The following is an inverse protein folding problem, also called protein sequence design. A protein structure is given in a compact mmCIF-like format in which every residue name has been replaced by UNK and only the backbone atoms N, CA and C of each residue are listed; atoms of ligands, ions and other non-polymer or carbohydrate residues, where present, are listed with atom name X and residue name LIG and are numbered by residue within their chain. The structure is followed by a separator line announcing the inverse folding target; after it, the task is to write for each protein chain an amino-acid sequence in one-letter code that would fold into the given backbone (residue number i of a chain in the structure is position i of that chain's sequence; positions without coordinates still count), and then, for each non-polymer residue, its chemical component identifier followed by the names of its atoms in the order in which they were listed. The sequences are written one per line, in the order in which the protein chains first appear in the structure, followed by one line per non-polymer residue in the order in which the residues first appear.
data_IF_891219632250
#
_entry.id   IF_891219632250
#
_cell.length_a   1.000
_cell.length_b   1.000
_cell.length_c   1.000
_cell.angle_alpha   90.00
_cell.angle_beta   90.00
_cell.angle_gamma   90.00
#
_symmetry.space_group_name_H-M   'P 1'
#
loop_
_entity.id
_entity.type
_entity.pdbx_description
1 polymer ?
#
# COMPACT_ATOMS: atom_id res chain seq x y z
N UNK A 1 32.23 -6.84 -3.65
CA UNK A 1 32.19 -5.89 -4.55
C UNK A 1 32.49 -4.91 -4.81
N UNK A 2 33.22 -3.71 -5.51
CA UNK A 2 32.52 -2.44 -5.87
C UNK A 2 31.30 -2.04 -5.90
N UNK A 3 30.68 -1.64 -4.92
CA UNK A 3 28.99 -1.01 -5.62
C UNK A 3 28.92 -0.44 -6.88
N UNK A 4 27.87 -0.72 -7.64
CA UNK A 4 27.79 -0.01 -9.11
C UNK A 4 27.52 1.61 -8.94
N UNK A 5 28.23 2.45 -8.84
CA UNK A 5 27.26 3.96 -8.95
C UNK A 5 26.82 4.43 -10.61
N UNK A 6 25.91 4.22 -10.47
CA UNK A 6 24.83 4.84 -11.53
C UNK A 6 24.21 6.43 -11.96
N UNK A 7 23.97 7.10 -12.54
CA UNK A 7 24.08 8.28 -12.96
C UNK A 7 21.86 7.94 -13.14
N UNK A 8 21.26 8.87 -12.49
CA UNK A 8 19.72 8.92 -12.72
C UNK A 8 19.45 8.85 -14.41
N UNK A 9 20.20 9.62 -15.10
CA UNK A 9 19.98 10.01 -16.76
C UNK A 9 19.67 8.21 -17.27
N UNK A 10 20.51 7.61 -16.48
CA UNK A 10 20.46 5.62 -17.42
C UNK A 10 19.03 5.55 -17.22
N UNK A 11 18.34 6.00 -16.30
CA UNK A 11 17.25 5.57 -15.38
C UNK A 11 15.96 6.15 -15.54
N UNK A 12 16.23 7.60 -16.55
CA UNK A 12 15.42 8.63 -16.33
C UNK A 12 13.58 7.88 -17.60
N UNK A 13 14.18 6.62 -18.37
CA UNK A 13 12.85 6.40 -18.88
C UNK A 13 12.17 5.54 -17.84
N UNK A 14 12.73 5.18 -17.07
CA UNK A 14 11.91 3.66 -15.66
C UNK A 14 10.82 4.73 -15.17
N UNK A 15 11.04 5.94 -14.57
CA UNK A 15 10.27 7.13 -14.28
C UNK A 15 9.18 7.55 -15.39
N UNK A 16 9.75 8.28 -16.59
CA UNK A 16 9.27 8.50 -17.58
C UNK A 16 8.18 7.30 -17.83
N UNK A 17 8.02 6.09 -18.02
CA UNK A 17 7.19 5.75 -18.08
C UNK A 17 6.02 5.19 -17.48
N UNK A 18 5.01 5.26 -17.26
CA UNK A 18 4.54 5.52 -15.49
C UNK A 18 3.56 4.20 -15.99
N UNK A 19 3.63 2.70 -15.28
CA UNK A 19 2.63 1.89 -15.41
C UNK A 19 1.48 3.06 -14.56
N UNK A 20 0.96 3.58 -15.11
CA UNK A 20 -0.31 4.27 -14.29
C UNK A 20 -1.25 3.20 -14.16
N UNK A 21 -1.32 3.28 -13.04
CA UNK A 21 -3.06 2.61 -12.48
C UNK A 21 -3.93 3.95 -13.46
N UNK A 22 -5.20 3.33 -13.70
CA UNK A 22 -6.13 4.13 -14.40
C UNK A 22 -6.28 5.25 -12.84
N UNK A 23 -6.56 5.02 -11.87
CA UNK A 23 -6.42 5.88 -10.92
C UNK A 23 -5.40 6.64 -10.47
N UNK A 24 -4.39 6.89 -10.82
CA UNK A 24 -2.90 7.53 -10.88
C UNK A 24 -2.99 7.99 -12.50
N UNK A 25 -3.07 7.85 -13.81
CA UNK A 25 -3.58 8.67 -14.60
C UNK A 25 -4.53 9.64 -14.22
N UNK A 26 -5.37 9.37 -14.16
CA UNK A 26 -6.17 10.47 -13.37
C UNK A 26 -6.13 11.24 -12.70
N UNK A 27 -5.19 11.37 -11.60
CA UNK A 27 -5.11 12.21 -10.70
C UNK A 27 -3.76 12.69 -10.59
N UNK A 28 -2.64 12.18 -11.65
CA UNK A 28 -1.82 13.28 -12.19
C UNK A 28 -2.11 14.08 -13.32
N UNK A 29 -3.16 13.58 -14.28
CA UNK A 29 -3.05 14.33 -15.53
C UNK A 29 -3.45 15.59 -14.99
N UNK A 30 -2.62 17.05 -15.56
CA UNK A 30 -2.97 18.60 -15.49
C UNK A 30 -3.90 18.78 -15.85
N UNK A 31 -4.78 18.30 -17.35
CA UNK A 31 -5.98 18.33 -17.63
C UNK A 31 -7.29 18.16 -16.94
N UNK A 32 -7.07 17.02 -16.06
CA UNK A 32 -8.28 16.31 -15.42
C UNK A 32 -7.99 16.74 -14.31
N UNK A 33 -7.37 17.14 -13.34
CA UNK A 33 -6.75 17.57 -12.12
C UNK A 33 -5.78 18.78 -11.82
N UNK A 34 -6.57 19.91 -10.74
CA UNK A 34 -5.79 20.87 -10.18
C UNK A 34 -4.52 20.38 -9.43
N UNK A 35 -3.71 20.98 -9.60
CA UNK A 35 -2.36 21.23 -8.95
C UNK A 35 -2.63 20.43 -7.27
N UNK A 36 -3.41 20.95 -6.55
CA UNK A 36 -3.53 20.60 -4.91
C UNK A 36 -4.47 19.56 -5.25
N UNK A 37 -5.23 19.07 -6.44
CA UNK A 37 -6.06 17.82 -6.12
C UNK A 37 -4.92 16.77 -6.57
N UNK A 38 -3.45 17.46 -7.15
CA UNK A 38 -2.96 16.26 -7.10
C UNK A 38 -1.37 15.74 -6.25
N UNK A 39 -1.80 17.07 -5.85
CA UNK A 39 -0.92 17.14 -3.83
C UNK A 39 -1.81 16.20 -3.31
N UNK A 40 -2.80 16.83 -3.10
CA UNK A 40 -4.03 15.71 -2.25
C UNK A 40 -4.51 14.28 -2.21
N UNK A 41 -3.85 14.41 -3.67
CA UNK A 41 -4.03 12.68 -3.94
C UNK A 41 -2.94 11.62 -3.34
N UNK A 42 -1.99 12.44 -3.30
CA UNK A 42 -0.26 11.81 -3.24
C UNK A 42 -0.14 12.20 -1.59
N UNK A 43 -1.04 12.46 -0.80
CA UNK A 43 -1.03 12.35 0.73
C UNK A 43 -1.30 11.40 0.81
N UNK A 44 0.07 11.04 1.75
CA UNK A 44 -0.79 9.96 3.27
C UNK A 44 -1.90 9.52 3.48
N UNK A 45 -2.40 8.11 3.87
CA UNK A 45 -4.03 7.79 4.06
C UNK A 45 -4.48 8.67 5.51
N UNK A 46 -3.46 8.74 6.58
CA UNK A 46 -3.43 9.60 7.71
C UNK A 46 -3.64 11.55 7.28
N UNK A 47 -2.88 11.65 6.25
CA UNK A 47 -2.64 13.12 6.19
C UNK A 47 -3.59 13.24 5.10
N UNK A 48 -4.07 12.56 4.26
CA UNK A 48 -5.65 13.26 3.82
C UNK A 48 -6.48 12.75 4.52
N UNK A 49 -6.61 11.94 5.06
CA UNK A 49 -7.84 11.86 6.02
C UNK A 49 -7.80 13.44 6.93
N UNK A 50 -6.63 13.69 7.89
CA UNK A 50 -6.55 15.00 8.77
C UNK A 50 -7.62 16.09 7.63
N UNK A 51 -6.62 16.16 6.75
CA UNK A 51 -6.97 17.44 6.10
C UNK A 51 -8.55 17.07 5.28
N UNK A 52 -9.12 15.77 4.87
CA UNK A 52 -10.46 16.01 5.23
C UNK A 52 -11.57 16.04 6.30
N UNK A 53 -10.73 15.89 7.74
CA UNK A 53 -11.52 16.11 9.13
C UNK A 53 -11.46 17.28 9.16
N UNK A 54 -10.42 18.44 8.49
CA UNK A 54 -10.77 19.63 9.02
C UNK A 54 -12.08 20.26 8.18
N UNK A 55 -12.02 19.85 6.92
CA UNK A 55 -12.97 20.04 5.75
C UNK A 55 -14.33 20.43 6.38
N UNK A 56 -14.19 18.90 6.33
CA UNK A 56 -15.67 18.31 7.28
C UNK A 56 -16.37 19.12 8.72
N UNK A 57 -15.35 19.27 9.79
CA UNK A 57 -15.77 19.93 10.60
C UNK A 57 -15.95 21.74 9.99
N UNK A 58 -15.21 22.26 9.47
CA UNK A 58 -15.72 23.75 8.96
C UNK A 58 -17.24 23.61 8.32
N UNK A 59 -17.52 22.34 7.28
CA UNK A 59 -18.94 22.42 6.60
C UNK A 59 -19.90 21.90 7.35
N UNK A 60 -19.51 21.20 8.81
CA UNK A 60 -20.60 20.94 9.51
C UNK A 60 -20.99 21.96 10.91
N UNK A 61 -19.79 23.27 11.25
CA UNK A 61 -19.89 24.30 11.44
C UNK A 61 -20.67 25.50 10.83
N UNK A 62 -20.63 25.55 9.60
CA UNK A 62 -21.70 26.00 8.05
C UNK A 62 -22.94 25.64 7.96
N UNK A 63 -23.23 24.49 8.43
CA UNK A 63 -24.39 23.48 8.97
C UNK A 63 -25.34 23.83 10.03
N UNK A 64 -24.30 24.03 10.90
CA UNK A 64 -25.11 24.23 11.74
C UNK A 64 -24.58 25.35 12.92
N UNK A 65 -24.74 26.73 12.64
CA UNK A 65 -24.61 27.97 13.10
C UNK A 65 -24.62 27.86 14.69
N UNK A 66 -24.43 28.43 15.92
CA UNK A 66 -24.55 28.80 17.03
C UNK A 66 -24.14 27.32 17.65
N UNK A 67 -23.90 25.79 17.25
CA UNK A 67 -23.90 24.77 17.54
C UNK A 67 -22.18 25.13 18.39
N UNK A 68 -22.21 24.35 19.79
CA UNK A 68 -21.24 23.80 20.26
C UNK A 68 -20.45 23.02 19.80
N UNK A 69 -19.22 23.27 19.53
CA UNK A 69 -18.31 21.92 19.16
C UNK A 69 -16.79 21.90 20.30
N UNK A 70 -16.70 20.48 20.69
CA UNK A 70 -16.20 19.97 21.58
C UNK A 70 -14.96 19.01 20.57
N UNK A 71 -13.88 19.39 19.96
CA UNK A 71 -12.91 18.81 18.94
C UNK A 71 -11.73 18.01 20.29
N UNK A 72 -12.16 17.56 21.37
CA UNK A 72 -11.62 16.70 21.97
C UNK A 72 -11.89 15.09 21.27
N UNK A 73 -10.97 14.52 20.19
CA UNK A 73 -11.37 12.93 19.58
C UNK A 73 -11.52 12.26 20.83
N UNK A 74 -12.36 11.47 21.05
CA UNK A 74 -12.41 10.19 21.45
C UNK A 74 -12.40 8.87 20.82
N UNK A 75 -12.72 7.68 21.68
CA UNK A 75 -12.48 6.29 21.44
C UNK A 75 -13.61 6.53 20.46
N UNK A 76 -13.81 6.43 18.83
CA UNK A 76 -14.73 5.99 18.13
C UNK A 76 -15.31 7.37 17.72
N UNK A 77 -15.29 8.66 17.72
CA UNK A 77 -15.86 9.92 16.76
C UNK A 77 -14.81 10.63 16.92
N UNK A 78 -14.87 11.85 16.12
CA UNK A 78 -13.60 12.75 15.41
C UNK A 78 -14.09 13.82 16.10
N UNK A 79 -15.39 14.66 16.32
CA UNK A 79 -15.80 15.66 17.20
C UNK A 79 -17.24 15.38 17.53
N UNK A 80 -17.60 16.44 18.85
CA UNK A 80 -19.07 16.25 19.73
C UNK A 80 -19.20 17.50 18.99
N UNK A 81 -20.61 17.68 18.33
CA UNK A 81 -21.58 18.90 18.23
C UNK A 81 -22.62 18.84 18.82
N UNK A 82 -22.82 19.41 20.13
CA UNK A 82 -23.66 19.73 21.30
C UNK A 82 -23.46 18.09 21.19
N UNK A 83 -24.41 17.50 21.57
CA UNK A 83 -25.23 16.17 21.97
C UNK A 83 -24.53 14.99 20.92
N UNK A 84 -24.21 15.46 19.64
CA UNK A 84 -23.97 14.63 18.54
C UNK A 84 -22.76 14.19 18.48
N UNK A 85 -22.26 13.07 19.11
CA UNK A 85 -20.93 12.38 18.44
C UNK A 85 -21.08 12.24 16.99
N UNK A 86 -19.38 12.88 16.12
CA UNK A 86 -19.57 12.59 14.88
C UNK A 86 -18.50 11.98 14.81
N UNK A 87 -18.55 10.96 13.78
CA UNK A 87 -17.34 9.73 12.70
C UNK A 87 -17.21 10.44 11.78
N UNK A 88 -15.60 10.87 11.02
CA UNK A 88 -15.86 10.94 9.67
C UNK A 88 -15.03 9.90 9.22
N UNK A 89 -14.76 9.33 7.71
CA UNK A 89 -14.46 8.97 7.34
C UNK A 89 -13.76 8.96 5.72
N UNK A 90 -12.70 9.54 5.11
CA UNK A 90 -11.84 9.68 4.10
C UNK A 90 -12.01 8.47 3.29
N UNK A 91 -12.06 8.48 1.59
CA UNK A 91 -12.10 7.73 0.94
C UNK A 91 -12.02 8.53 -0.31
N UNK A 92 -10.72 8.00 -1.43
CA UNK A 92 -10.37 8.21 -2.64
C UNK A 92 -11.40 7.23 -3.93
N UNK A 93 -11.59 7.99 -4.85
CA UNK A 93 -12.35 7.26 -5.55
C UNK A 93 -11.02 6.73 -6.72
N UNK A 94 -11.00 5.01 -6.54
CA UNK A 94 -9.80 4.45 -7.20
C UNK A 94 -10.66 3.21 -7.98
N UNK A 95 -9.50 3.32 -9.82
CA UNK A 95 -9.97 2.30 -10.36
C UNK A 95 -9.52 0.80 -9.42
N UNK A 96 -10.28 0.20 -9.24
CA UNK A 96 -10.00 -1.50 -8.98
C UNK A 96 -10.03 -2.19 -9.89
N UNK A 97 -9.15 -2.97 -10.68
CA UNK A 97 -8.88 -4.23 -11.58
C UNK A 97 -9.78 -4.70 -10.65
N UNK A 98 -10.23 -6.05 -11.12
CA UNK A 98 -11.26 -7.44 -10.34
C UNK A 98 -10.68 -8.32 -11.58
N UNK A 99 -10.27 -9.33 -11.13
CA UNK A 99 -9.66 -10.47 -11.79
C UNK A 99 -8.86 -10.46 -13.37
N UNK A 100 -9.05 -11.49 -13.58
CA UNK A 100 -8.39 -11.05 -15.14
C UNK A 100 -8.55 -10.08 -16.39
N UNK A 101 -10.11 -8.95 -16.45
CA UNK A 101 -9.97 -8.24 -17.26
C UNK A 101 -10.99 -7.02 -17.27
N UNK A 102 -11.74 -7.02 -16.15
CA UNK A 102 -12.16 -6.12 -15.66
C UNK A 102 -12.21 -5.22 -14.72
N UNK A 103 -12.11 -4.06 -14.55
CA UNK A 103 -12.02 -2.88 -13.84
C UNK A 103 -13.00 -2.18 -13.61
N UNK A 104 -12.92 -1.72 -11.91
CA UNK A 104 -14.36 -0.77 -11.97
C UNK A 104 -13.62 0.30 -10.53
N UNK A 105 -14.16 1.59 -10.88
CA UNK A 105 -14.36 2.35 -10.24
C UNK A 105 -14.86 2.21 -8.30
N UNK A 106 -14.25 2.57 -7.22
CA UNK A 106 -14.59 2.06 -6.15
C UNK A 106 -14.26 3.06 -5.23
N UNK A 107 -14.68 3.29 -4.01
CA UNK A 107 -14.88 3.98 -2.55
C UNK A 107 -14.72 2.87 -1.50
N UNK A 108 -13.77 3.15 -0.95
CA UNK A 108 -13.47 1.89 0.76
C UNK A 108 -12.92 2.52 1.78
N UNK A 109 -14.17 3.02 2.52
CA UNK A 109 -14.09 3.39 3.66
C UNK A 109 -13.94 2.30 4.80
N UNK A 110 -12.44 2.38 5.24
CA UNK A 110 -12.32 1.00 6.32
C UNK A 110 -11.94 1.62 7.76
N UNK A 111 -12.38 0.54 8.57
CA UNK A 111 -12.67 0.84 10.28
C UNK A 111 -13.55 1.71 10.59
N UNK A 112 -15.15 1.69 10.37
CA UNK A 112 -15.98 2.09 10.92
C UNK A 112 -16.49 1.52 11.47
N UNK A 113 -16.75 2.14 12.53
CA UNK A 113 -17.35 1.49 13.93
C UNK A 113 -18.98 2.05 14.01
N UNK A 114 -19.87 1.05 13.45
CA UNK A 114 -21.30 1.16 13.37
C UNK A 114 -21.69 0.80 14.67
N UNK A 115 -22.75 1.09 15.53
CA UNK A 115 -23.39 0.71 16.95
C UNK A 115 -23.84 -0.77 16.35
N UNK A 116 -23.48 -1.65 17.19
CA UNK A 116 -24.15 -3.07 17.27
C UNK A 116 -25.19 -2.71 17.74
N UNK A 117 -26.26 -3.85 18.00
CA UNK A 117 -28.04 -3.40 18.32
C UNK A 117 -27.41 -4.37 19.98
N UNK A 118 -26.58 -4.21 20.32
CA UNK A 118 -26.04 -4.64 21.71
C UNK A 118 -25.25 -3.41 22.68
N UNK A 119 -24.88 -2.54 22.12
CA UNK A 119 -23.96 -1.55 22.58
C UNK A 119 -23.89 -0.29 22.17
N UNK A 120 -24.33 0.85 22.45
CA UNK A 120 -24.51 2.22 22.61
C UNK A 120 -23.28 2.70 20.89
N UNK A 121 -24.19 3.21 20.07
CA UNK A 121 -23.08 3.56 19.14
C UNK A 121 -21.87 4.78 19.67
N UNK A 122 -21.00 4.40 19.03
CA UNK A 122 -19.63 5.47 19.61
C UNK A 122 -19.83 6.53 18.72
N UNK A 123 -20.69 7.16 18.12
CA UNK A 123 -21.03 8.31 17.40
C UNK A 123 -22.41 8.15 17.08
N UNK A 124 -23.03 9.38 16.92
CA UNK A 124 -24.83 9.55 16.27
C UNK A 124 -24.49 9.59 15.14
N UNK A 125 -23.64 10.37 14.65
CA UNK A 125 -23.73 10.75 13.04
C UNK A 125 -22.51 10.01 12.49
N UNK A 126 -22.41 9.57 10.98
CA UNK A 126 -21.24 9.04 9.99
C UNK A 126 -20.85 9.94 9.01
N UNK A 127 -19.98 10.86 9.16
CA UNK A 127 -19.81 11.56 7.66
C UNK A 127 -18.37 11.25 7.06
N UNK A 128 -18.89 10.86 5.61
CA UNK A 128 -17.98 10.46 4.62
C UNK A 128 -17.30 11.51 3.70
N UNK A 129 -16.33 12.19 3.59
CA UNK A 129 -15.62 12.78 2.70
C UNK A 129 -14.80 11.50 1.51
N UNK A 130 -15.16 11.86 0.66
CA UNK A 130 -15.57 11.20 -0.68
C UNK A 130 -14.29 12.16 -1.98
N UNK A 131 -12.97 12.09 -2.04
CA UNK A 131 -12.23 12.59 -2.92
C UNK A 131 -12.35 11.95 -4.28
N UNK A 132 -12.78 13.14 -4.87
CA UNK A 132 -12.54 12.98 -6.11
C UNK A 132 -11.58 13.42 -7.32
N UNK A 133 -11.27 13.73 -8.44
CA UNK A 133 -10.89 14.82 -9.41
C UNK A 133 -11.12 15.97 -9.51
N UNK A 134 -12.71 16.16 -8.86
CA UNK A 134 -13.03 17.57 -8.91
C UNK A 134 -13.15 18.27 -7.95
N UNK A 135 -12.88 17.71 -6.69
CA UNK A 135 -13.03 18.34 -4.98
C UNK A 135 -12.75 17.25 -4.42
N UNK A 136 -13.26 17.27 -3.37
CA UNK A 136 -14.10 16.75 -2.27
C UNK A 136 -14.97 16.63 -1.54
N UNK A 137 -16.14 15.85 -1.73
CA UNK A 137 -17.87 15.70 -1.65
C UNK A 137 -18.10 15.33 -0.34
N UNK A 138 -18.63 15.70 0.75
CA UNK A 138 -18.85 15.72 2.33
C UNK A 138 -20.41 15.27 2.14
N UNK A 139 -20.32 13.78 2.48
CA UNK A 139 -21.96 13.13 2.71
C UNK A 139 -22.32 12.87 4.19
N UNK A 140 -23.24 13.25 4.36
CA UNK A 140 -23.62 12.57 5.56
C UNK A 140 -24.17 10.92 5.51
N UNK A 141 -23.96 10.00 6.33
CA UNK A 141 -24.20 8.66 5.51
C UNK A 141 -24.97 8.00 6.29
N UNK A 142 -25.78 7.28 6.17
CA UNK A 142 -27.24 6.88 6.63
C UNK A 142 -27.19 5.62 7.54
N UNK A 143 -25.96 5.25 7.57
CA UNK A 143 -24.80 3.70 7.99
C UNK A 143 -25.42 2.12 7.49
N UNK A 144 -26.07 2.77 6.59
CA UNK A 144 -26.44 1.12 6.25
C UNK A 144 -26.19 0.78 4.65
N UNK A 145 -26.17 2.24 3.96
CA UNK A 145 -25.65 1.96 2.21
C UNK A 145 -23.64 1.00 2.51
N UNK A 146 -23.93 -0.04 1.19
CA UNK A 146 -22.27 -0.26 1.18
C UNK A 146 -21.93 -0.86 2.10
N UNK A 147 -22.34 -1.28 3.48
CA UNK A 147 -21.76 -1.65 4.89
C UNK A 147 -21.56 -3.21 4.52
N UNK A 148 -20.58 -3.54 4.29
CA UNK A 148 -19.97 -5.37 4.53
C UNK A 148 -20.72 -5.75 5.37
N UNK A 149 -21.25 -6.40 5.71
CA UNK A 149 -21.61 -7.77 6.54
C UNK A 149 -20.68 -8.87 6.84
N UNK A 150 -19.11 -9.32 6.20
CA UNK A 150 -18.17 -9.64 6.01
C UNK A 150 -17.44 -10.47 6.96
N UNK A 151 -17.58 -11.08 7.94
CA UNK A 151 -16.92 -11.66 8.82
C UNK A 151 -16.47 -11.55 10.18
N UNK A 152 -16.02 -12.60 10.77
CA UNK A 152 -15.54 -12.79 12.65
C UNK A 152 -14.81 -11.55 12.72
N UNK A 153 -13.95 -10.88 11.85
CA UNK A 153 -12.74 -9.92 11.95
C UNK A 153 -13.52 -8.28 12.13
N UNK A 154 -14.28 -8.09 11.61
CA UNK A 154 -15.17 -7.05 11.64
C UNK A 154 -15.13 -6.19 12.72
N UNK A 155 -15.31 -7.39 13.70
CA UNK A 155 -15.59 -6.75 15.40
C UNK A 155 -14.56 -6.61 16.18
N UNK A 156 -13.21 -6.65 15.48
CA UNK A 156 -11.93 -5.63 16.32
C UNK A 156 -11.43 -4.73 15.17
N UNK A 157 -11.61 -5.15 13.84
CA UNK A 157 -11.10 -3.75 13.25
C UNK A 157 -12.34 -2.62 12.50
N UNK A 158 -13.40 -3.09 12.75
CA UNK A 158 -14.20 -1.98 12.31
C UNK A 158 -15.44 -2.64 11.03
N UNK A 159 -16.18 -2.12 10.62
CA UNK A 159 -16.83 -2.61 9.22
C UNK A 159 -16.21 -1.24 8.18
N UNK A 160 -16.85 -2.20 7.17
CA UNK A 160 -15.98 -1.30 5.54
C UNK A 160 -17.02 -1.28 4.84
N UNK A 161 -17.10 0.26 4.63
CA UNK A 161 -18.64 0.89 3.83
C UNK A 161 -17.90 0.93 1.76
N UNK A 162 -18.25 0.18 1.24
CA UNK A 162 -17.53 -0.09 -0.04
C UNK A 162 -19.07 0.34 -1.04
N UNK A 163 -18.75 1.35 -2.03
CA UNK A 163 -19.11 1.53 -3.49
C UNK A 163 -18.51 1.56 -4.22
N UNK A 164 -19.05 0.75 -5.58
CA UNK A 164 -18.99 0.72 -6.89
C UNK A 164 -19.38 1.25 -7.50
N UNK A 165 -18.92 1.40 -8.87
CA UNK A 165 -18.98 2.17 -10.15
C UNK A 165 -19.57 0.64 -11.40
N UNK A 166 -19.85 1.19 -11.99
CA UNK A 166 -19.93 -0.18 -13.33
C UNK A 166 -18.74 -0.93 -14.21
N UNK A 167 -18.72 -1.82 -13.50
CA UNK A 167 -17.45 -2.54 -14.21
C UNK A 167 -17.20 -2.12 -16.01
N UNK A 168 -15.84 -2.01 -15.95
CA UNK A 168 -15.76 -1.48 -17.39
C UNK A 168 -15.61 -0.29 -17.66
N UNK A 169 -16.75 0.93 -17.14
CA UNK A 169 -17.01 2.51 -17.20
C UNK A 169 -15.70 2.71 -16.42
N UNK A 170 -14.59 3.08 -18.03
CA UNK A 170 -13.11 3.15 -17.49
C UNK A 170 -12.71 5.21 -17.23
N UNK A 171 -14.19 5.81 -17.53
CA UNK A 171 -14.23 7.00 -17.52
C UNK A 171 -14.66 7.82 -15.58
N UNK A 172 -13.86 8.21 -14.97
CA UNK A 172 -14.53 8.46 -13.09
C UNK A 172 -15.00 9.29 -13.17
N UNK A 173 -15.47 9.87 -13.53
CA UNK A 173 -16.98 11.16 -13.61
C UNK A 173 -18.33 9.81 -13.99
N UNK A 174 -18.38 9.60 -15.23
CA UNK A 174 -19.48 8.60 -15.50
C UNK A 174 -20.15 7.57 -14.23
N UNK A 175 -18.55 6.84 -13.74
CA UNK A 175 -18.64 5.92 -12.79
C UNK A 175 -19.22 6.06 -11.45
N UNK A 176 -18.53 8.02 -11.41
CA UNK A 176 -19.36 8.23 -10.12
C UNK A 176 -20.82 8.89 -9.83
N UNK A 177 -21.15 9.75 -11.07
CA UNK A 177 -22.29 10.83 -11.34
C UNK A 177 -23.35 9.55 -11.74
N UNK A 178 -22.57 8.69 -12.52
CA UNK A 178 -24.16 7.74 -12.38
C UNK A 178 -24.41 6.25 -12.03
N UNK A 179 -23.14 6.50 -10.99
CA UNK A 179 -23.65 4.81 -10.39
C UNK A 179 -23.22 5.15 -8.94
N UNK A 180 -22.57 6.10 -8.36
CA UNK A 180 -21.80 6.08 -7.27
C UNK A 180 -22.73 6.73 -6.41
N UNK A 181 -22.71 7.99 -6.94
CA UNK A 181 -23.46 8.79 -6.23
C UNK A 181 -25.24 8.70 -6.22
N UNK A 182 -25.80 7.58 -7.17
CA UNK A 182 -27.15 7.38 -7.21
C UNK A 182 -27.38 6.36 -5.85
N UNK A 183 -26.30 5.41 -5.90
CA UNK A 183 -26.60 4.89 -4.42
C UNK A 183 -26.64 5.49 -3.63
N UNK A 184 -25.50 6.14 -3.35
CA UNK A 184 -25.54 7.14 -1.79
C UNK A 184 -26.89 7.44 -1.41
N UNK A 185 -27.25 8.32 -2.52
CA UNK A 185 -28.61 9.10 -2.36
C UNK A 185 -29.99 8.42 -2.27
N UNK A 186 -29.66 7.03 -3.08
CA UNK A 186 -31.20 6.32 -2.73
C UNK A 186 -31.21 5.12 -1.70
N UNK A 187 -29.80 5.15 -0.71
CA UNK A 187 -29.47 4.73 0.53
C UNK A 187 -29.86 5.37 1.08
N UNK A 188 -30.14 7.04 0.99
CA UNK A 188 -30.33 8.19 2.26
C UNK A 188 -29.31 8.58 2.60
N UNK A 189 -28.24 8.68 2.09
CA UNK A 189 -27.44 9.18 2.42
C UNK A 189 -27.60 10.46 1.97
N UNK A 190 -26.92 11.81 2.34
CA UNK A 190 -27.24 13.30 2.14
C UNK A 190 -25.99 13.79 1.78
N UNK A 191 -25.59 14.67 0.55
CA UNK A 191 -24.91 15.65 0.33
C UNK A 191 -24.64 16.88 1.14
N UNK A 192 -23.98 16.39 1.69
CA UNK A 192 -23.58 18.02 2.34
C UNK A 192 -23.26 19.40 1.85
N UNK A 193 -22.04 19.04 0.66
CA UNK A 193 -21.34 20.13 0.43
C UNK A 193 -20.43 19.40 -0.70
N UNK A 194 -20.08 19.81 -1.81
CA UNK A 194 -18.89 19.41 -2.47
C UNK A 194 -17.69 20.73 -3.05
N UNK A 195 -16.81 20.88 -2.50
CA UNK A 195 -15.74 21.58 -2.42
C UNK A 195 -14.66 21.31 -3.48
N UNK A 196 -14.43 22.00 -4.47
CA UNK A 196 -13.82 22.06 -5.61
C UNK A 196 -12.17 22.38 -4.69
N UNK A 197 -10.94 22.07 -5.83
CA UNK A 197 -9.92 22.39 -5.71
C UNK A 197 -9.28 23.92 -5.95
N UNK A 198 -9.93 24.85 -6.25
CA UNK A 198 -9.98 25.99 -6.16
C UNK A 198 -10.50 26.66 -5.16
N UNK A 199 -11.23 26.23 -3.97
CA UNK A 199 -11.70 27.05 -3.24
C UNK A 199 -10.56 27.14 -2.02
N UNK A 200 -10.83 28.28 -1.46
CA UNK A 200 -9.54 28.82 -0.72
C UNK A 200 -9.86 28.02 0.52
N UNK A 201 -10.94 27.44 0.73
CA UNK A 201 -10.36 26.63 2.22
C UNK A 201 -10.19 25.40 2.23
N UNK A 202 -9.70 25.03 0.91
CA UNK A 202 -8.41 23.86 0.37
C UNK A 202 -7.02 24.36 0.84
N UNK A 203 -6.87 25.51 0.67
CA UNK A 203 -5.72 25.99 1.02
C UNK A 203 -5.78 26.42 2.55
N UNK A 204 -6.38 26.55 3.04
CA UNK A 204 -6.80 26.59 4.29
C UNK A 204 -6.61 25.44 5.33
N UNK A 205 -7.20 24.88 5.22
CA UNK A 205 -7.01 23.13 5.17
C UNK A 205 -5.79 22.97 4.95
N UNK A 206 -5.15 22.96 3.77
CA UNK A 206 -3.79 22.38 3.51
C UNK A 206 -3.03 23.08 4.88
N UNK A 207 -3.21 24.31 4.66
CA UNK A 207 -2.45 25.32 5.73
C UNK A 207 -2.37 24.76 7.04
N UNK A 208 -3.35 24.25 7.80
CA UNK A 208 -3.08 24.28 9.03
C UNK A 208 -2.76 22.60 9.06
N UNK A 209 -2.88 21.97 8.37
CA UNK A 209 -2.32 20.47 8.00
C UNK A 209 -0.79 20.68 7.52
N UNK A 210 -0.17 21.68 7.68
CA UNK A 210 1.47 22.02 6.84
C UNK A 210 2.59 21.18 8.20
N UNK A 211 1.84 21.46 9.26
CA UNK A 211 2.44 20.44 10.01
C UNK A 211 2.01 18.67 10.26
N UNK A 212 1.58 18.69 9.32
CA UNK A 212 1.17 17.25 9.05
C UNK A 212 1.55 16.98 7.38
N UNK A 213 2.59 17.83 7.11
CA UNK A 213 3.51 17.65 6.15
C UNK A 213 4.35 16.98 6.57
N UNK A 214 4.01 14.95 5.83
CA UNK A 214 4.72 14.84 6.38
C UNK A 214 6.65 14.89 6.19
N UNK A 215 7.19 14.97 7.19
CA UNK A 215 9.01 15.01 7.08
C UNK A 215 9.00 14.49 5.48
N UNK A 216 8.43 13.26 5.00
CA UNK A 216 8.56 12.66 3.68
C UNK A 216 8.41 13.79 2.87
N UNK A 217 7.66 14.50 2.79
CA UNK A 217 6.89 15.15 1.40
C UNK A 217 7.78 16.27 1.05
N UNK A 218 8.29 16.89 2.33
CA UNK A 218 9.19 17.93 2.10
C UNK A 218 10.48 17.19 1.75
N UNK A 219 10.94 15.99 2.37
CA UNK A 219 12.57 15.04 2.25
C UNK A 219 12.40 14.68 0.13
N UNK A 220 10.79 14.34 0.04
CA UNK A 220 11.02 13.87 -1.46
C UNK A 220 10.72 15.12 -2.37
N UNK A 221 10.78 16.26 -1.96
CA UNK A 221 10.33 17.04 -3.27
C UNK A 221 10.13 17.12 -4.29
N UNK A 222 11.81 16.99 -4.27
CA UNK A 222 12.53 16.79 -5.99
C UNK A 222 13.01 15.16 -6.43
N UNK A 223 12.59 14.40 -5.47
CA UNK A 223 12.41 12.84 -5.69
C UNK A 223 12.09 12.49 -7.08
N UNK A 224 12.10 11.91 -8.55
CA UNK A 224 11.23 11.83 -9.28
C UNK A 224 10.62 10.85 -9.28
N UNK A 225 10.23 9.77 -7.96
CA UNK A 225 8.86 8.90 -8.24
C UNK A 225 8.79 9.81 -6.62
N UNK A 226 8.35 10.86 -6.50
CA UNK A 226 7.63 11.31 -5.02
C UNK A 226 6.39 11.09 -5.35
N UNK A 227 6.03 11.77 -6.81
CA UNK A 227 4.52 11.87 -7.25
C UNK A 227 3.89 10.72 -7.80
N UNK A 228 4.62 9.51 -7.66
CA UNK A 228 4.25 8.24 -8.06
C UNK A 228 3.59 7.83 -7.20
N UNK A 229 2.25 7.06 -6.91
CA UNK A 229 1.41 6.20 -6.14
C UNK A 229 1.90 5.14 -5.60
N UNK A 230 2.12 4.37 -4.35
CA UNK A 230 2.68 3.30 -4.05
C UNK A 230 3.22 2.30 -4.55
N UNK A 231 2.38 2.02 -5.36
CA UNK A 231 1.85 1.32 -6.48
C UNK A 231 3.02 0.89 -7.65
N UNK A 232 2.59 2.01 -8.65
CA UNK A 232 3.60 2.60 -9.71
C UNK A 232 5.57 2.35 -9.34
N UNK A 233 5.28 3.17 -8.28
CA UNK A 233 6.79 3.71 -7.55
C UNK A 233 7.29 2.30 -7.27
N UNK A 234 6.63 0.99 -6.92
CA UNK A 234 7.25 0.02 -6.08
C UNK A 234 7.81 -0.91 -7.97
N UNK A 235 6.86 -0.96 -9.08
CA UNK A 235 7.14 -1.36 -10.19
C UNK A 235 8.09 -0.54 -11.08
N UNK A 236 8.54 0.60 -10.52
CA UNK A 236 9.20 1.08 -11.12
C UNK A 236 11.17 0.57 -10.30
N UNK A 237 10.90 0.95 -9.07
CA UNK A 237 11.80 0.24 -8.13
C UNK A 237 11.96 -0.98 -8.34
N UNK A 238 11.17 -1.72 -8.84
CA UNK A 238 11.40 -3.33 -8.86
C UNK A 238 12.26 -3.51 -10.79
N UNK A 239 11.54 -2.77 -11.56
CA UNK A 239 12.23 -2.67 -12.94
C UNK A 239 14.06 -2.23 -12.95
N UNK A 240 14.39 -1.02 -11.70
CA UNK A 240 15.26 -0.67 -11.45
C UNK A 240 16.39 -1.53 -10.71
N UNK A 241 16.17 -2.18 -10.02
CA UNK A 241 17.06 -3.54 -9.25
C UNK A 241 17.29 -4.32 -10.64
N UNK A 242 15.94 -5.03 -11.19
CA UNK A 242 16.10 -6.26 -12.28
C UNK A 242 17.40 -5.48 -13.47
N UNK A 243 17.35 -3.87 -13.98
CA UNK A 243 18.24 -3.46 -14.51
C UNK A 243 19.53 -3.50 -14.41
N UNK A 244 19.87 -3.40 -12.79
CA UNK A 244 21.12 -3.20 -11.72
C UNK A 244 21.68 -4.64 -12.10
N UNK A 245 20.70 -5.82 -11.73
CA UNK A 245 21.03 -7.03 -11.67
C UNK A 245 21.51 -7.39 -13.05
N UNK A 246 20.56 -7.15 -13.93
CA UNK A 246 21.17 -7.57 -15.31
C UNK A 246 22.59 -7.24 -15.68
N UNK A 247 23.07 -5.70 -14.96
CA UNK A 247 24.26 -5.48 -14.95
C UNK A 247 25.13 -5.66 -14.28
N UNK A 248 25.28 -6.52 -12.91
CA UNK A 248 25.48 -7.18 -12.44
C UNK A 248 26.16 -8.86 -13.20
N UNK A 249 25.20 -9.34 -13.29
CA UNK A 249 25.15 -10.72 -14.13
C UNK A 249 24.97 -10.47 -15.57
N UNK A 250 26.19 -10.09 -16.78
CA UNK A 250 25.75 -10.09 -17.89
C UNK A 250 26.00 -10.95 -18.77
N UNK A 251 26.40 -12.28 -18.23
CA UNK A 251 26.15 -13.43 -18.59
C UNK A 251 24.92 -14.34 -18.08
N UNK A 252 24.20 -14.09 -17.12
CA UNK A 252 23.26 -14.85 -16.46
C UNK A 252 22.12 -14.48 -17.30
N UNK A 253 21.32 -15.81 -17.34
CA UNK A 253 20.21 -15.87 -17.96
C UNK A 253 18.91 -15.23 -16.92
N UNK A 254 17.77 -14.51 -17.45
CA UNK A 254 17.07 -14.17 -17.01
C UNK A 254 15.76 -14.30 -17.71
N UNK A 255 14.86 -15.41 -16.80
CA UNK A 255 13.73 -15.58 -17.11
C UNK A 255 12.98 -14.55 -16.00
N UNK A 256 11.41 -14.27 -16.97
CA UNK A 256 10.83 -13.97 -15.94
C UNK A 256 9.74 -14.73 -14.53
N UNK A 257 10.08 -14.35 -13.98
CA UNK A 257 8.83 -15.13 -13.07
C UNK A 257 7.67 -15.40 -13.57
N UNK A 258 6.80 -16.34 -14.58
CA UNK A 258 6.19 -17.19 -15.09
C UNK A 258 4.97 -17.15 -13.79
N UNK A 259 4.20 -16.30 -14.24
CA UNK A 259 3.17 -15.79 -14.10
C UNK A 259 1.98 -17.39 -14.25
N UNK A 260 2.31 -18.30 -14.28
CA UNK A 260 1.46 -19.27 -14.59
C UNK A 260 0.08 -18.53 -14.69
N UNK A 261 -0.11 -17.93 -15.57
CA UNK A 261 -1.53 -18.29 -15.95
C UNK A 261 -2.35 -19.44 -15.80
N UNK A 262 -3.13 -19.29 -14.47
CA UNK A 262 -4.39 -20.80 -14.42
C UNK A 262 -4.72 -20.36 -15.67
N UNK A 263 -4.66 -20.60 -16.27
CA UNK A 263 -5.58 -20.98 -17.93
C UNK A 263 -6.54 -21.94 -17.28
N UNK A 264 -7.41 -22.16 -16.76
CA UNK A 264 -7.95 -23.23 -16.53
C UNK A 264 -8.53 -23.96 -17.86
N UNK A 265 -8.75 -24.64 -18.36
CA UNK A 265 -8.66 -25.52 -20.08
C UNK A 265 -9.81 -24.61 -20.45
N UNK A 266 -10.72 -24.47 -19.77
CA UNK A 266 -11.95 -24.06 -20.06
C UNK A 266 -12.06 -22.62 -20.81
N UNK A 267 -10.88 -21.86 -20.79
CA UNK A 267 -11.30 -20.28 -21.60
C UNK A 267 -10.13 -20.54 -22.56
N UNK A 268 -10.81 -21.42 -23.25
CA UNK A 268 -9.15 -20.97 -24.62
C UNK A 268 -10.16 -20.59 -25.74
N UNK A 269 -11.65 -19.77 -25.46
CA UNK A 269 -12.27 -19.36 -27.02
C UNK A 269 -12.50 -18.07 -26.67
N UNK A 270 -11.37 -17.07 -25.95
CA UNK A 270 -11.39 -15.40 -27.14
C UNK A 270 -10.14 -15.03 -26.37
N UNK A 271 -10.13 -14.17 -27.71
CA UNK A 271 -8.20 -12.58 -27.24
C UNK A 271 -7.27 -13.40 -26.99
N UNK A 272 -6.70 -13.20 -28.28
CA UNK A 272 -5.07 -12.28 -28.48
C UNK A 272 -5.22 -10.95 -28.13
N UNK A 273 -4.29 -10.70 -27.70
CA UNK A 273 -3.81 -9.23 -28.13
C UNK A 273 -3.93 -8.13 -26.85
N UNK A 274 -3.39 -8.04 -25.41
CA UNK A 274 -2.93 -6.92 -25.21
C UNK A 274 -2.49 -6.89 -23.78
N UNK A 275 -1.33 -6.63 -23.75
CA UNK A 275 -0.10 -7.01 -22.59
C UNK A 275 -0.18 -5.43 -22.09
N UNK A 276 -1.07 -5.66 -20.82
CA UNK A 276 -0.72 -4.83 -19.54
C UNK A 276 -0.59 -5.06 -18.05
N UNK A 277 0.40 -4.33 -17.81
CA UNK A 277 1.01 -4.78 -16.65
C UNK A 277 0.20 -4.96 -15.30
N UNK A 278 -0.45 -5.89 -14.08
CA UNK A 278 -1.01 -5.60 -13.29
C UNK A 278 -0.37 -5.84 -11.95
N UNK A 279 -0.68 -4.10 -11.10
CA UNK A 279 0.09 -4.07 -9.49
C UNK A 279 -0.32 -4.25 -8.47
N UNK A 280 -1.95 -3.73 -8.13
CA UNK A 280 -2.58 -3.17 -7.36
C UNK A 280 -3.63 -4.10 -6.49
N UNK A 281 -3.71 -5.51 -6.36
CA UNK A 281 -3.91 -6.30 -5.55
C UNK A 281 -3.84 -6.87 -4.92
N UNK A 282 -3.84 -5.72 -3.15
CA UNK A 282 -2.54 -6.18 -1.87
C UNK A 282 -3.87 -6.34 -0.92
N UNK A 283 -5.23 -6.42 -1.21
CA UNK A 283 -6.17 -6.76 0.09
C UNK A 283 -7.43 -8.05 -0.75
N UNK A 284 -7.01 -9.13 0.17
CA UNK A 284 -7.86 -10.62 -0.58
C UNK A 284 -7.22 -11.94 0.01
N UNK A 285 -7.82 -12.33 0.99
CA UNK A 285 -7.58 -13.81 1.68
C UNK A 285 -8.02 -14.94 0.51
N UNK A 286 -6.79 -15.15 -0.15
CA UNK A 286 -7.21 -16.01 -1.26
C UNK A 286 -6.02 -17.53 -1.03
N UNK A 287 -6.51 -18.62 -0.35
CA UNK A 287 -5.83 -19.66 -0.13
C UNK A 287 -5.44 -20.51 -1.39
N UNK A 288 -4.64 -20.70 -2.36
CA UNK A 288 -4.47 -21.44 -3.01
C UNK A 288 -2.80 -20.80 -4.16
N UNK A 289 -2.33 -21.84 -4.37
CA UNK A 289 -0.93 -21.21 -5.17
C UNK A 289 -0.46 -20.53 -5.38
N UNK A 290 0.17 -19.10 -4.77
CA UNK A 290 0.45 -18.15 -4.66
C UNK A 290 1.67 -17.88 -4.97
N UNK A 291 2.89 -18.61 -4.82
CA UNK A 291 4.14 -18.65 -4.52
C UNK A 291 4.81 -18.18 -5.76
N UNK A 292 4.31 -18.26 -6.80
CA UNK A 292 4.95 -17.79 -8.16
C UNK A 292 4.71 -16.00 -8.20
N UNK A 293 3.75 -15.94 -7.59
CA UNK A 293 3.22 -14.72 -7.92
C UNK A 293 4.00 -13.81 -7.09
N UNK A 294 5.30 -14.01 -6.35
CA UNK A 294 6.21 -13.70 -5.52
C UNK A 294 7.58 -13.39 -5.68
N UNK A 295 8.33 -14.17 -6.64
CA UNK A 295 9.35 -14.27 -7.60
C UNK A 295 8.98 -13.47 -8.26
N UNK A 296 10.46 -12.26 -8.53
CA UNK A 296 10.28 -10.84 -9.40
C UNK A 296 10.29 -11.70 -10.52
N UNK A 297 12.14 -12.69 -10.55
CA UNK A 297 12.44 -13.03 -11.81
C UNK A 297 13.35 -14.26 -11.59
N UNK A 298 14.00 -15.20 -12.35
CA UNK A 298 14.78 -16.22 -12.07
C UNK A 298 16.34 -15.55 -12.79
N UNK A 299 17.02 -15.76 -12.17
CA UNK A 299 18.42 -15.59 -12.86
C UNK A 299 19.17 -16.78 -12.32
N UNK A 300 19.42 -17.19 -13.97
CA UNK A 300 20.19 -18.43 -13.88
C UNK A 300 19.52 -19.77 -13.00
N UNK A 301 17.95 -19.89 -13.16
CA UNK A 301 17.09 -20.45 -12.19
C UNK A 301 17.05 -20.22 -11.03
N UNK A 302 18.28 -19.02 -9.84
CA UNK A 302 17.93 -18.89 -8.50
C UNK A 302 16.68 -17.97 -8.52
N UNK A 303 15.43 -18.05 -8.03
CA UNK A 303 14.32 -17.15 -7.87
C UNK A 303 14.89 -16.02 -6.94
N UNK A 304 14.70 -14.62 -7.48
CA UNK A 304 15.56 -13.20 -7.26
C UNK A 304 14.40 -12.53 -6.24
N UNK A 305 14.20 -12.07 -5.88
CA UNK A 305 12.70 -11.63 -4.45
C UNK A 305 13.43 -9.96 -4.74
N UNK A 306 12.71 -9.23 -5.20
CA UNK A 306 12.58 -7.71 -4.96
C UNK A 306 11.53 -7.21 -4.29
N UNK A 307 11.86 -6.61 -2.74
CA UNK A 307 11.41 -5.69 -1.77
C UNK A 307 11.68 -4.47 -2.00
N UNK A 308 11.15 -2.95 -2.48
CA UNK A 308 11.04 -1.85 -2.24
C UNK A 308 10.33 -1.21 -0.91
N UNK A 309 11.22 -0.23 0.10
CA UNK A 309 10.38 0.76 0.59
C UNK A 309 10.95 1.82 0.76
N UNK A 310 10.22 3.26 0.80
CA UNK A 310 10.40 4.54 0.73
C UNK A 310 10.75 4.87 2.28
N UNK A 311 11.91 5.57 2.19
CA UNK A 311 12.20 6.13 3.80
C UNK A 311 10.71 7.02 4.35
N UNK A 312 10.44 6.48 5.41
CA UNK A 312 9.35 7.08 5.89
C UNK A 312 10.04 7.55 7.96
N UNK A 313 9.31 8.61 7.43
CA UNK A 313 8.84 9.36 9.05
C UNK A 313 7.91 8.37 10.40
N UNK A 314 8.45 8.05 11.14
CA UNK A 314 7.49 7.46 12.20
C UNK A 314 7.02 8.40 13.53
N UNK A 315 6.21 9.27 13.05
CA UNK A 315 6.28 9.89 14.09
C UNK A 315 5.80 9.96 15.46
N UNK A 316 5.47 8.60 16.06
CA UNK A 316 5.11 8.12 17.26
C UNK A 316 6.40 7.49 18.03
N UNK A 317 7.81 8.00 17.04
CA UNK A 317 9.02 7.66 17.54
C UNK A 317 10.14 8.85 17.24
N UNK A 318 9.64 9.68 16.44
CA UNK A 318 9.93 10.85 15.89
C UNK A 318 11.27 10.55 15.32
N UNK A 319 11.17 9.43 14.02
CA UNK A 319 12.24 8.92 13.75
C UNK A 319 12.31 8.12 11.92
N UNK A 320 13.14 8.24 11.67
CA UNK A 320 13.19 7.61 10.27
C UNK A 320 13.07 6.19 10.07
N UNK A 321 12.66 5.75 9.38
CA UNK A 321 12.46 4.06 8.98
C UNK A 321 12.36 3.83 7.89
N UNK A 322 12.22 2.41 7.18
CA UNK A 322 12.27 1.57 6.12
C UNK A 322 11.32 -0.07 6.28
N UNK A 323 10.32 0.21 6.05
CA UNK A 323 9.55 -1.22 6.59
C UNK A 323 9.61 -2.05 4.93
N UNK A 324 10.15 -3.44 5.03
CA UNK A 324 9.36 -4.18 3.72
C UNK A 324 8.80 -5.08 4.65
N UNK A 325 7.96 -5.62 3.97
CA UNK A 325 6.41 -6.16 4.36
C UNK A 325 6.32 -7.40 3.50
N UNK A 326 6.00 -8.58 3.63
CA UNK A 326 5.65 -9.92 3.29
C UNK A 326 6.85 -10.89 2.37
N UNK A 327 7.86 -10.58 3.62
CA UNK A 327 9.08 -11.36 2.99
C UNK A 327 9.05 -12.99 3.40
N UNK A 328 8.58 -13.64 2.44
CA UNK A 328 8.97 -15.13 2.41
C UNK A 328 10.02 -15.99 2.84
N UNK A 329 10.53 -16.22 3.94
CA UNK A 329 11.98 -16.97 4.12
C UNK A 329 11.63 -18.45 3.48
N UNK A 330 12.91 -18.84 3.46
CA UNK A 330 12.94 -20.32 2.95
C UNK A 330 12.50 -21.46 4.26
N UNK A 331 11.93 -22.43 3.77
CA UNK A 331 11.39 -23.06 4.98
C UNK A 331 12.71 -24.12 5.54
N UNK A 332 13.07 -23.35 6.62
CA UNK A 332 14.08 -24.43 7.66
C UNK A 332 13.97 -25.65 7.06
N UNK A 333 15.39 -25.96 6.64
CA UNK A 333 15.71 -27.17 6.12
C UNK A 333 15.63 -28.24 7.15
N UNK A 334 14.53 -29.24 7.24
CA UNK A 334 13.95 -30.47 7.79
C UNK A 334 14.86 -30.70 8.96
N UNK A 335 15.24 -30.18 10.51
CA UNK A 335 16.23 -30.37 10.97
C UNK A 335 16.39 -31.86 10.94
N UNK A 336 17.47 -32.66 10.76
CA UNK A 336 17.71 -33.97 10.61
C UNK A 336 17.47 -34.45 11.66
N UNK A 337 16.70 -35.05 12.17
CA UNK A 337 16.17 -35.39 13.84
C UNK A 337 17.45 -36.23 13.89
N UNK A 338 18.40 -35.91 14.34
CA UNK A 338 19.06 -36.15 14.90
C UNK A 338 18.95 -37.53 16.08
N UNK A 339 19.65 -38.48 15.28
CA UNK A 339 19.16 -39.88 15.48
C UNK A 339 19.11 -40.07 17.00
N UNK A 340 18.10 -40.00 17.45
CA UNK A 340 17.72 -40.88 18.40
C UNK A 340 17.82 -42.28 19.01
N UNK A 341 19.20 -42.51 19.26
CA UNK A 341 19.52 -43.90 19.63
C UNK A 341 18.34 -44.25 20.73
N UNK A 342 17.35 -44.92 20.72
CA UNK A 342 16.38 -45.16 21.93
C UNK A 342 15.37 -46.02 20.67
N UNK A 343 15.61 -47.52 20.40
CA UNK A 343 15.59 -48.66 21.20
C UNK A 343 13.91 -49.28 21.53
N UNK A 344 13.82 -50.30 21.34
CA UNK A 344 13.22 -51.26 20.93
C UNK A 344 10.94 -51.13 20.94
N UNK A 345 10.66 -51.12 20.58
CA UNK A 345 9.31 -51.20 20.54
C UNK A 345 7.75 -51.03 19.16
N UNK A 346 8.42 -52.35 18.97
CA UNK A 346 7.23 -52.90 17.91
C UNK A 346 5.51 -52.48 18.13
N UNK A 347 4.98 -51.36 17.40
CA UNK A 347 3.58 -51.89 17.27
C UNK A 347 2.72 -51.91 15.99
N UNK A 348 2.25 -52.39 15.15
CA UNK A 348 2.06 -52.22 13.97
C UNK A 348 0.55 -51.90 14.31
N UNK A 349 0.47 -50.22 12.83
CA UNK A 349 -0.55 -49.72 13.41
C UNK A 349 -0.92 -49.76 11.85
N UNK A 350 -1.56 -49.88 10.79
CA UNK A 350 -1.62 -49.61 9.39
C UNK A 350 -2.82 -48.95 8.97
N UNK A 351 -2.32 -48.10 8.08
CA UNK A 351 -3.40 -46.67 7.89
C UNK A 351 -2.79 -45.77 6.90
N UNK A 352 -2.02 -46.41 6.19
CA UNK A 352 -1.48 -45.20 4.55
C UNK A 352 -2.66 -44.27 4.10
N UNK A 353 -2.73 -42.48 4.29
CA UNK A 353 -3.16 -41.98 3.15
C UNK A 353 -2.19 -41.37 2.74
N UNK A 354 -0.95 -41.95 1.55
CA UNK A 354 0.06 -41.14 1.21
C UNK A 354 -0.07 -39.52 0.04
N UNK A 355 1.04 -38.64 0.86
CA UNK A 355 1.61 -38.01 -0.68
C UNK A 355 1.04 -36.72 -0.96
N UNK A 356 0.81 -35.71 -0.74
CA UNK A 356 0.66 -34.74 -1.65
C UNK A 356 0.99 -33.39 -0.90
N UNK A 357 1.54 -32.95 0.85
CA UNK A 357 0.97 -31.73 0.88
C UNK A 357 3.42 -31.21 1.42
N UNK A 358 4.06 -32.41 1.69
CA UNK A 358 5.09 -32.19 1.76
C UNK A 358 5.89 -31.41 0.64
N UNK A 359 5.45 -32.33 -0.43
CA UNK A 359 6.38 -31.33 -1.66
C UNK A 359 5.70 -30.02 -1.80
N UNK A 360 4.27 -29.54 -2.10
CA UNK A 360 4.27 -28.54 -2.30
C UNK A 360 4.54 -27.47 -1.21
N UNK A 361 5.07 -27.66 -0.21
CA UNK A 361 6.02 -26.45 0.71
C UNK A 361 7.48 -26.76 0.63
N UNK A 362 8.08 -27.00 -0.38
CA UNK A 362 9.35 -26.95 -0.50
C UNK A 362 9.78 -25.97 -1.32
N UNK A 363 8.92 -25.87 -2.87
CA UNK A 363 8.94 -24.83 -3.31
C UNK A 363 9.03 -23.29 -3.45
N UNK A 364 8.28 -22.66 -2.37
CA UNK A 364 8.21 -21.24 -1.47
C UNK A 364 9.12 -20.73 -1.24
N UNK A 365 10.06 -20.79 -1.07
CA UNK A 365 11.54 -20.13 -0.86
C UNK A 365 12.16 -19.59 -1.43
N UNK A 366 12.23 -18.23 -0.94
CA UNK A 366 12.95 -17.34 -2.01
C UNK A 366 14.79 -17.33 -1.79
N UNK A 367 15.79 -17.50 -3.03
CA UNK A 367 16.89 -18.20 -3.03
C UNK A 367 18.00 -17.04 -2.70
N UNK A 368 17.36 -15.56 -3.17
CA UNK A 368 18.35 -14.55 -3.12
C UNK A 368 16.82 -13.45 -2.90
N UNK A 369 17.20 -12.17 -1.74
CA UNK A 369 16.38 -11.09 -1.62
C UNK A 369 17.39 -9.53 -1.76
N UNK A 370 16.33 -8.86 -2.77
CA UNK A 370 17.33 -7.86 -3.14
C UNK A 370 15.85 -6.96 -2.19
N UNK A 371 16.60 -5.92 -1.69
CA UNK A 371 16.39 -4.59 -1.36
C UNK A 371 16.13 -2.93 -2.13
N UNK A 372 15.18 -2.71 -2.65
CA UNK A 372 15.30 -0.98 -3.08
C UNK A 372 15.20 -0.26 -1.85
N UNK A 373 15.91 0.43 -1.28
CA UNK A 373 15.72 1.75 -0.47
C UNK A 373 15.61 3.03 -1.29
N UNK A 374 14.60 3.64 -1.08
CA UNK A 374 13.67 4.79 -2.05
C UNK A 374 14.21 5.93 -1.03
N UNK A 375 15.17 6.59 -1.37
CA UNK A 375 15.44 8.03 -0.59
C UNK A 375 15.39 8.87 -1.41
N UNK A 376 15.57 9.91 -0.31
CA UNK A 376 15.80 11.56 -1.05
C UNK A 376 17.03 11.55 -2.44
N UNK A 377 17.58 11.33 -2.28
CA UNK A 377 18.88 11.30 -2.86
C UNK A 377 19.06 10.18 -3.88
N UNK A 378 18.18 8.73 -3.82
CA UNK A 378 18.71 8.08 -4.89
C UNK A 378 17.99 6.74 -4.36
N UNK A 379 18.44 5.73 -5.13
CA UNK A 379 17.67 4.46 -4.67
C UNK A 379 19.26 3.42 -4.49
N UNK A 380 19.08 2.96 -3.35
CA UNK A 380 19.91 2.27 -2.94
C UNK A 380 19.54 0.47 -3.04
N UNK A 381 20.56 -0.20 -3.73
CA UNK A 381 20.27 -1.81 -4.22
C UNK A 381 21.15 -2.74 -3.38
N UNK A 382 20.72 -3.43 -2.36
CA UNK A 382 21.21 -4.19 -1.05
C UNK A 382 20.76 -6.03 -1.43
N UNK A 383 21.53 -6.47 -1.69
CA UNK A 383 21.25 -7.89 -1.13
C UNK A 383 21.30 -8.32 -0.07
N UNK A 384 20.27 -8.68 0.59
CA UNK A 384 19.92 -8.90 1.66
C UNK A 384 20.52 -10.14 2.56
N UNK A 385 20.75 -10.49 4.05
CA UNK A 385 21.31 -11.82 4.64
C UNK A 385 20.40 -12.34 5.22
N UNK A 386 19.07 -12.05 4.90
CA UNK A 386 17.54 -12.80 5.78
C UNK A 386 17.89 -12.89 7.32
N UNK A 387 18.87 -12.21 7.84
CA UNK A 387 19.09 -11.78 9.37
C UNK A 387 18.55 -10.39 9.86
N UNK A 388 19.26 -9.44 9.47
CA UNK A 388 19.45 -8.06 9.79
C UNK A 388 17.75 -7.84 9.80
N UNK A 389 17.51 -6.73 10.82
CA UNK A 389 15.92 -6.54 10.97
C UNK A 389 14.80 -7.20 10.60
N UNK A 390 14.83 -8.79 10.12
CA UNK A 390 14.08 -9.64 10.22
C UNK A 390 12.99 -9.99 11.39
N UNK A 391 11.88 -9.56 11.75
CA UNK A 391 10.77 -9.49 12.93
C UNK A 391 10.37 -10.97 12.76
N UNK A 392 11.25 -11.74 13.82
CA UNK A 392 10.95 -13.27 14.02
C UNK A 392 9.72 -13.63 14.54
N UNK A 393 9.17 -12.59 15.72
CA UNK A 393 8.56 -12.80 16.72
C UNK A 393 7.02 -12.31 16.09
N UNK A 394 5.55 -13.32 16.00
CA UNK A 394 4.64 -13.09 15.87
C UNK A 394 4.14 -14.32 15.13
N UNK A 395 2.72 -14.89 16.14
CA UNK A 395 2.29 -16.08 15.02
C UNK A 395 1.79 -15.74 13.79
N UNK A 396 1.40 -14.57 13.51
CA UNK A 396 0.75 -14.15 12.04
C UNK A 396 1.94 -13.64 11.20
N UNK A 397 2.81 -14.32 11.50
CA UNK A 397 3.86 -14.17 10.54
C UNK A 397 4.03 -15.10 9.48
N UNK A 398 3.89 -16.64 10.32
CA UNK A 398 3.40 -17.47 9.12
C UNK A 398 2.67 -17.61 7.62
N UNK A 399 1.74 -16.36 7.79
CA UNK A 399 0.83 -16.36 7.54
C UNK A 399 0.54 -15.11 6.15
N UNK A 400 1.03 -14.33 7.17
CA UNK A 400 1.22 -12.95 5.95
C UNK A 400 2.97 -12.70 5.70
N UNK A 401 3.70 -13.54 5.75
CA UNK A 401 5.04 -12.66 5.58
C UNK A 401 5.53 -12.45 6.88
N UNK A 402 6.96 -12.07 6.82
CA UNK A 402 7.81 -11.45 7.75
C UNK A 402 7.81 -10.04 7.06
N UNK A 403 8.58 -9.23 8.23
CA UNK A 403 9.07 -7.94 7.92
C UNK A 403 10.40 -7.88 8.28
N UNK A 404 11.00 -6.52 7.59
CA UNK A 404 12.27 -6.02 7.70
C UNK A 404 11.83 -4.61 8.12
N UNK A 405 12.57 -4.45 9.42
CA UNK A 405 12.46 -3.06 9.86
C UNK A 405 14.05 -2.28 10.03
N UNK A 406 13.93 -1.15 9.39
CA UNK A 406 15.18 -0.52 9.32
C UNK A 406 15.27 0.87 10.37
N UNK A 407 15.50 1.07 10.90
CA UNK A 407 15.28 2.25 12.18
C UNK A 407 16.42 3.65 12.09
N UNK A 408 16.45 4.38 11.94
CA UNK A 408 17.58 5.76 12.07
C UNK A 408 17.20 6.19 14.10
N UNK A 409 18.00 7.02 14.48
CA UNK A 409 18.04 7.38 15.44
C UNK A 409 16.44 8.05 16.22
N UNK A 410 16.24 8.08 16.97
CA UNK A 410 14.91 9.11 17.53
C UNK A 410 15.53 10.18 17.78
N UNK A 411 14.58 10.99 17.52
CA UNK A 411 14.55 12.15 17.44
C UNK A 411 15.42 12.84 16.49
N UNK A 412 15.74 12.50 15.79
CA UNK A 412 16.65 12.80 14.32
C UNK A 412 15.85 13.10 12.97
N UNK A 413 16.09 14.63 13.04
CA UNK A 413 14.84 15.12 11.76
C UNK A 413 15.41 14.89 10.82
N UNK A 414 16.45 15.21 11.05
CA UNK A 414 17.24 15.16 9.42
C UNK A 414 17.53 13.38 8.46
N UNK A 415 16.71 13.42 7.83
CA UNK A 415 16.63 12.13 6.81
C UNK A 415 17.89 11.33 6.14
N UNK A 416 18.89 12.65 6.11
CA UNK A 416 20.57 12.40 5.63
C UNK A 416 20.91 11.96 6.85
N UNK A 417 21.38 12.34 7.81
CA UNK A 417 21.80 12.26 9.36
C UNK A 417 21.48 10.30 9.43
N UNK A 418 19.92 10.41 9.57
CA UNK A 418 19.37 8.95 10.15
C UNK A 418 19.97 8.56 9.12
N UNK A 419 20.27 8.34 7.92
CA UNK A 419 20.42 7.29 6.87
C UNK A 419 22.03 6.98 6.76
N UNK A 420 23.00 8.26 6.45
CA UNK A 420 24.33 7.95 6.50
C UNK A 420 24.57 7.76 7.92
N UNK A 421 24.37 8.13 8.83
CA UNK A 421 24.76 7.86 10.53
C UNK A 421 24.06 7.02 10.73
N UNK A 422 23.35 5.71 10.33
CA UNK A 422 23.08 5.19 11.00
C UNK A 422 21.88 4.19 10.11
N UNK A 423 21.42 3.90 9.33
CA UNK A 423 20.46 3.18 8.48
C UNK A 423 22.09 2.26 7.50
N UNK A 424 22.53 3.10 6.77
CA UNK A 424 23.56 2.64 5.62
C UNK A 424 24.42 1.48 6.69
N UNK A 425 25.05 2.29 7.73
CA UNK A 425 26.37 1.32 8.53
C UNK A 425 25.65 -0.13 8.65
N UNK A 426 24.62 -0.04 9.70
CA UNK A 426 23.87 -1.04 9.55
C UNK A 426 23.60 -2.55 8.60
N UNK A 427 23.54 -1.81 7.46
CA UNK A 427 23.12 -2.75 6.17
C UNK A 427 24.57 -3.21 5.82
N UNK A 428 25.51 -2.00 5.55
CA UNK A 428 27.02 -2.50 4.80
C UNK A 428 27.55 -3.59 6.04
N UNK A 429 27.54 -3.23 7.33
CA UNK A 429 27.74 -4.50 8.17
C UNK A 429 27.56 -5.61 8.04
N UNK A 430 25.95 -6.22 7.45
CA UNK A 430 25.28 -7.18 7.15
C UNK A 430 24.79 -7.82 6.00
N UNK A 431 24.50 -6.74 4.90
CA UNK A 431 24.15 -6.86 3.87
C UNK A 431 25.63 -6.79 2.53
N UNK A 432 25.70 -6.85 1.59
CA UNK A 432 26.36 -6.78 0.52
C UNK A 432 25.15 -5.25 -0.62
N UNK A 433 26.23 -3.89 -0.59
CA UNK A 433 25.64 -3.04 -1.46
C UNK A 433 25.92 -3.18 -2.92
N UNK A 434 24.84 -3.53 -3.45
CA UNK A 434 24.69 -3.63 -5.01
C UNK A 434 25.16 -2.43 -6.13
N UNK A 435 24.38 -1.53 -6.01
CA UNK A 435 24.26 -0.45 -6.57
C UNK A 435 23.96 0.95 -5.66
N UNK A 436 23.91 1.92 -5.70
CA UNK A 436 23.46 3.20 -5.76
C UNK A 436 23.01 4.25 -6.90
N UNK A 437 21.91 4.31 -7.09
CA UNK A 437 21.65 5.40 -8.02
C UNK A 437 20.67 6.88 -8.10
N UNK A 438 21.55 7.64 -7.97
CA UNK A 438 22.09 8.84 -7.99
C UNK A 438 20.48 9.80 -8.54
N UNK A 439 19.91 10.20 -8.19
CA UNK A 439 19.04 11.67 -8.72
C UNK A 439 19.76 12.80 -8.97
N UNK A 440 19.53 13.19 -10.11
CA UNK A 440 20.29 13.96 -10.95
C UNK A 440 20.04 15.62 -9.91
N UNK A 441 19.55 16.18 -8.80
CA UNK A 441 18.95 16.61 -8.51
C UNK A 441 18.94 16.96 -6.75
N UNK A 442 20.01 15.65 -6.47
CA UNK A 442 19.59 15.69 -4.80
C UNK A 442 20.57 17.06 -4.45
N UNK A 443 21.33 17.58 -5.05
CA UNK A 443 22.47 18.01 -3.84
C UNK A 443 22.75 19.50 -4.47
N UNK A 444 22.03 20.00 -5.10
CA UNK A 444 21.55 21.69 -5.38
C UNK A 444 20.63 22.15 -4.58
#
# INVERSE_FOLDING_TARGET
MRPLSLTGSAFAHLWQSPSHSITSRVYTDPESVELLGRRIAALSGPAKHALCCSLLREADGLAHPGARFDDEAREGYDWQRDDVKVAVRSSQLAWQMQGNYTGRWVLSFSNVRLASEVEDSPHHELQLAVVTPDGIEIWRHDRRTGVGHAGRLERVQGKRIMMYGKVGVRGWRAAHELWIRPKLQQGGCMLLESVPYVDGRMSAAFALNRGIESPVLAAFARAPMAELGPGPRRAALAKLVKTVDRQLHPKATFAEGARRRLESPRVRRAHASIELEDEDSNQGQFLGRHWEKECSWRRDGQRVTVRSAQMNWEASHCRWRFLFSGIRLPAAAPRAKGGGVGDGGSVDGEGDAPGDTADQRAHASLDELLLALYTPRGCYVYRHDLSLGLTRTGRVNALQGFHIKLHGPVREESWAAALDGTILPKLDAACERLAFVAFENADS
#
